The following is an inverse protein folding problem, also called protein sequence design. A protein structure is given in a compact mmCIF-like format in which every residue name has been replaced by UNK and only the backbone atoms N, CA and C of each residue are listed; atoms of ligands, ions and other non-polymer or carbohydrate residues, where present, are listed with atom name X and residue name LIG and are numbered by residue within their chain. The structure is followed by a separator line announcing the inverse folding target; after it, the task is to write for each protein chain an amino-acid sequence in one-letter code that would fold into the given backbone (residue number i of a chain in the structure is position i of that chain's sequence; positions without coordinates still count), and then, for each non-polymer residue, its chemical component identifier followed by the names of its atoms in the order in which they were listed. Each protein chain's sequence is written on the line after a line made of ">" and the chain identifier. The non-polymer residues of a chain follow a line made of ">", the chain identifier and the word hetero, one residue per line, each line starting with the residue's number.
data_IF_454306075581
#
_entry.id   IF_454306075581
#
_cell.length_a   1.000
_cell.length_b   1.000
_cell.length_c   1.000
_cell.angle_alpha   90.00
_cell.angle_beta   90.00
_cell.angle_gamma   90.00
#
_symmetry.space_group_name_H-M   'P 1'
#
loop_
_entity.id
_entity.type
_entity.pdbx_description
1 polymer ?
#
# COMPACT_ATOMS: atom_id res chain seq x y z
N UNK A 1 12.79 7.02 56.06
CA UNK A 1 11.78 6.12 55.22
C UNK A 1 12.20 6.56 53.89
N UNK A 2 13.11 7.97 53.68
CA UNK A 2 13.89 7.82 52.31
C UNK A 2 14.69 7.10 51.85
N UNK A 3 15.38 6.44 52.89
CA UNK A 3 16.52 5.47 51.63
C UNK A 3 15.71 4.11 51.24
N UNK A 4 14.48 4.16 51.56
CA UNK A 4 13.75 2.67 50.62
C UNK A 4 13.28 3.08 49.28
N UNK A 5 12.81 4.59 49.36
CA UNK A 5 12.28 5.34 48.31
C UNK A 5 13.00 4.89 46.93
N UNK A 6 14.99 5.84 47.65
CA UNK A 6 15.86 5.86 46.89
C UNK A 6 16.06 4.47 45.93
N UNK A 7 15.89 3.45 46.78
CA UNK A 7 16.31 1.91 46.16
C UNK A 7 15.32 1.58 45.59
N UNK A 8 14.23 1.80 45.71
CA UNK A 8 13.13 1.15 44.53
C UNK A 8 13.00 1.79 43.16
N UNK A 9 13.14 3.50 42.94
CA UNK A 9 13.67 4.13 42.16
C UNK A 9 14.66 3.59 41.09
N UNK A 10 16.18 3.39 41.90
CA UNK A 10 17.41 2.97 41.00
C UNK A 10 16.80 1.31 40.32
N UNK A 11 16.27 0.62 41.68
CA UNK A 11 15.92 -0.96 40.96
C UNK A 11 14.79 -0.79 39.29
N UNK A 12 14.02 0.41 38.97
CA UNK A 12 13.11 0.38 38.37
C UNK A 12 14.02 1.68 37.52
N UNK A 13 14.61 2.20 37.26
CA UNK A 13 15.45 3.02 36.34
C UNK A 13 16.47 1.62 35.80
N UNK A 14 16.79 1.01 36.58
CA UNK A 14 17.57 -0.17 35.75
C UNK A 14 17.17 -1.46 35.64
N UNK A 15 15.79 -1.58 35.51
CA UNK A 15 14.85 -2.25 34.66
C UNK A 15 14.13 -1.98 33.14
N UNK A 16 14.03 -0.49 33.53
CA UNK A 16 14.01 0.67 32.09
C UNK A 16 15.06 0.37 31.23
N UNK A 17 16.40 0.55 31.76
CA UNK A 17 17.79 0.34 31.57
C UNK A 17 17.96 -0.87 30.48
N UNK A 18 17.66 -2.14 31.24
CA UNK A 18 17.68 -2.95 30.54
C UNK A 18 16.71 -3.49 29.26
N UNK A 19 15.40 -2.95 29.43
CA UNK A 19 14.75 -3.45 27.91
C UNK A 19 14.75 -2.18 26.79
N UNK A 20 15.51 -1.39 27.33
CA UNK A 20 16.08 -0.12 25.93
C UNK A 20 17.45 -0.88 24.90
N UNK A 21 18.04 -2.01 25.66
CA UNK A 21 19.12 -2.52 24.73
C UNK A 21 18.59 -4.28 23.64
N UNK A 22 17.62 -4.27 23.79
CA UNK A 22 17.37 -5.70 23.20
C UNK A 22 17.02 -4.82 21.49
N UNK A 23 17.59 -5.22 20.29
CA UNK A 23 17.69 -5.09 19.36
C UNK A 23 16.28 -5.51 19.14
N UNK A 24 14.99 -4.55 18.49
CA UNK A 24 13.42 -4.93 18.35
C UNK A 24 14.04 -6.15 16.57
N UNK A 25 13.94 -7.26 17.34
CA UNK A 25 13.96 -8.42 16.08
C UNK A 25 12.36 -8.02 15.68
N UNK A 26 11.94 -7.79 14.33
CA UNK A 26 11.20 -7.53 13.89
C UNK A 26 10.25 -9.03 13.74
N UNK A 27 9.21 -9.14 14.57
CA UNK A 27 8.56 -10.22 14.73
C UNK A 27 9.51 -11.65 15.57
N UNK A 28 8.32 -12.91 15.45
CA UNK A 28 8.92 -14.02 16.48
C UNK A 28 8.84 -14.98 15.86
N UNK A 29 10.44 -15.58 15.21
CA UNK A 29 10.34 -16.89 14.89
C UNK A 29 10.24 -18.24 15.30
N UNK A 30 9.54 -19.25 15.32
CA UNK A 30 9.58 -20.37 15.86
C UNK A 30 9.88 -21.48 14.75
N UNK A 31 10.97 -22.36 15.36
CA UNK A 31 11.80 -23.50 14.69
C UNK A 31 11.02 -24.81 15.11
N UNK A 32 10.86 -25.44 14.10
CA UNK A 32 10.18 -26.68 14.47
C UNK A 32 11.16 -27.69 14.15
N UNK A 33 12.07 -27.81 13.37
CA UNK A 33 13.14 -28.78 12.55
C UNK A 33 13.66 -28.31 11.81
N UNK A 34 14.54 -29.37 11.05
CA UNK A 34 14.82 -28.52 9.72
C UNK A 34 14.25 -28.49 8.36
N UNK A 35 14.28 -27.20 8.15
CA UNK A 35 13.78 -26.06 7.04
C UNK A 35 12.13 -25.96 7.59
N UNK A 36 11.63 -26.04 8.72
CA UNK A 36 10.36 -25.65 9.17
C UNK A 36 10.20 -24.86 10.38
N UNK A 37 9.59 -23.68 10.09
CA UNK A 37 9.71 -22.25 10.84
C UNK A 37 8.71 -22.06 10.38
N UNK A 38 7.78 -20.84 10.96
CA UNK A 38 6.77 -19.93 11.44
C UNK A 38 7.21 -18.74 12.14
N UNK A 39 6.98 -17.13 11.25
CA UNK A 39 6.98 -16.52 12.01
C UNK A 39 6.07 -15.63 12.12
N UNK A 40 5.99 -14.71 13.12
CA UNK A 40 4.48 -13.77 13.74
C UNK A 40 4.76 -12.55 13.37
N UNK A 41 4.27 -11.56 12.64
CA UNK A 41 4.40 -10.52 12.91
C UNK A 41 3.21 -9.37 12.80
N UNK A 42 3.07 -7.82 13.21
CA UNK A 42 1.74 -7.26 12.83
C UNK A 42 2.19 -6.03 12.40
N UNK A 43 0.98 -5.07 11.78
CA UNK A 43 1.47 -3.71 11.53
C UNK A 43 0.67 -2.85 12.17
N UNK A 44 0.61 -1.85 12.60
CA UNK A 44 -0.62 -0.80 12.56
C UNK A 44 -0.26 0.74 12.17
N UNK A 45 -1.29 1.36 11.93
CA UNK A 45 -1.50 2.61 11.26
C UNK A 45 -2.37 3.31 12.09
N UNK A 46 -2.21 4.14 12.52
CA UNK A 46 -3.16 4.88 13.13
C UNK A 46 -2.82 6.39 12.61
N UNK A 47 -3.95 7.03 13.04
CA UNK A 47 -4.05 8.77 12.67
C UNK A 47 -4.95 9.43 13.60
N UNK A 48 -4.68 10.83 13.77
CA UNK A 48 -5.39 12.19 13.83
C UNK A 48 -5.31 12.87 12.60
N UNK A 49 -6.67 13.08 11.97
CA UNK A 49 -7.02 13.83 10.98
C UNK A 49 -8.17 14.87 10.95
N UNK A 50 -8.09 16.16 10.88
CA UNK A 50 -9.11 17.10 10.65
C UNK A 50 -9.11 17.77 9.35
N UNK A 51 -10.41 17.56 8.37
CA UNK A 51 -10.71 18.07 7.10
C UNK A 51 -11.97 18.97 7.33
N UNK A 52 -11.51 20.29 6.46
CA UNK A 52 -12.45 21.26 7.01
C UNK A 52 -13.66 21.39 5.97
N UNK A 53 -14.99 21.42 6.51
CA UNK A 53 -16.22 21.81 5.82
C UNK A 53 -16.72 20.27 5.74
N UNK A 54 -16.03 19.32 6.41
CA UNK A 54 -16.24 17.56 6.69
C UNK A 54 -16.87 17.38 7.71
N UNK A 55 -17.30 18.12 8.96
CA UNK A 55 -18.06 17.72 9.63
C UNK A 55 -19.98 17.68 9.39
N UNK A 56 -20.91 16.95 9.76
CA UNK A 56 -22.35 16.83 9.90
C UNK A 56 -23.33 17.66 9.55
N UNK A 57 -22.26 18.97 10.08
CA UNK A 57 -23.59 19.90 10.00
C UNK A 57 -22.43 20.37 8.30
N UNK A 58 -21.60 20.01 7.72
CA UNK A 58 -21.26 20.99 6.25
C UNK A 58 -20.50 22.29 6.16
N UNK A 59 -19.95 22.29 7.74
CA UNK A 59 -19.27 23.39 7.79
C UNK A 59 -18.23 23.78 8.51
N UNK A 60 -18.11 23.06 9.19
CA UNK A 60 -17.28 23.09 10.62
C UNK A 60 -16.45 21.79 10.12
N UNK A 61 -14.81 21.59 10.46
CA UNK A 61 -13.95 20.66 10.08
C UNK A 61 -14.48 19.72 11.18
N UNK A 62 -14.18 18.52 10.44
CA UNK A 62 -14.20 17.31 10.64
C UNK A 62 -13.35 16.65 11.80
N UNK A 63 -12.97 16.36 13.03
CA UNK A 63 -11.61 16.24 13.34
C UNK A 63 -11.76 14.44 14.34
N UNK A 64 -11.15 13.55 13.69
CA UNK A 64 -11.13 11.97 14.29
C UNK A 64 -10.05 11.56 14.34
N UNK A 65 -9.95 10.78 15.12
CA UNK A 65 -8.68 9.54 15.28
C UNK A 65 -8.96 8.45 14.83
N UNK A 66 -8.48 7.73 14.12
CA UNK A 66 -8.31 6.44 13.03
C UNK A 66 -7.66 5.66 12.90
N UNK A 67 -7.91 4.07 13.00
CA UNK A 67 -7.00 3.13 12.94
C UNK A 67 -7.18 2.58 11.76
N UNK A 68 -6.28 3.30 11.12
CA UNK A 68 -6.12 3.03 8.93
C UNK A 68 -5.66 1.93 8.74
N UNK A 69 -5.20 1.31 9.39
CA UNK A 69 -4.76 -0.17 9.43
C UNK A 69 -4.56 -0.83 10.54
N UNK A 70 -5.01 -2.07 10.47
CA UNK A 70 -4.36 -3.46 11.94
C UNK A 70 -3.86 -5.13 10.78
N UNK A 71 -3.10 -4.77 11.13
CA UNK A 71 -2.26 -6.54 10.54
C UNK A 71 -2.00 -7.43 11.37
N UNK A 72 -2.07 -8.54 11.31
CA UNK A 72 -1.70 -10.02 11.58
C UNK A 72 -0.56 -10.36 10.62
N UNK A 73 0.56 -10.85 10.47
CA UNK A 73 1.29 -11.84 9.57
C UNK A 73 1.52 -12.73 9.98
N UNK A 74 1.42 -13.69 8.97
CA UNK A 74 2.11 -14.82 9.97
C UNK A 74 2.65 -15.76 8.52
N UNK A 75 3.71 -15.89 8.83
CA UNK A 75 4.99 -16.48 7.28
C UNK A 75 5.33 -17.89 8.08
N UNK A 76 5.08 -18.91 7.19
CA UNK A 76 5.61 -20.35 7.45
C UNK A 76 6.49 -20.87 6.06
N UNK A 77 7.64 -21.59 6.62
CA UNK A 77 8.22 -22.24 5.57
C UNK A 77 8.10 -23.90 5.80
N UNK A 78 7.83 -24.96 5.19
CA UNK A 78 7.80 -26.01 5.46
C UNK A 78 8.36 -26.80 5.06
N UNK A 79 9.51 -26.02 3.54
CA UNK A 79 10.12 -26.87 3.18
C UNK A 79 11.50 -25.77 2.67
N UNK A 80 12.62 -26.43 2.12
CA UNK A 80 13.39 -25.00 1.33
C UNK A 80 12.96 -24.29 0.24
N UNK A 81 12.05 -24.97 0.09
CA UNK A 81 11.27 -24.30 -1.40
C UNK A 81 10.04 -24.03 -1.42
N UNK A 82 9.31 -24.39 -0.20
CA UNK A 82 8.08 -24.53 -0.31
C UNK A 82 7.73 -23.68 1.24
N UNK A 83 7.10 -22.44 1.22
CA UNK A 83 6.55 -21.33 1.60
C UNK A 83 5.23 -20.88 2.30
N UNK A 84 4.35 -20.30 2.90
CA UNK A 84 3.44 -19.89 3.14
C UNK A 84 3.61 -18.91 3.71
N UNK A 85 2.16 -17.84 3.39
CA UNK A 85 1.80 -16.57 4.19
C UNK A 85 0.61 -16.43 4.22
N UNK A 86 -0.20 -15.85 5.38
CA UNK A 86 -1.66 -15.79 5.66
C UNK A 86 -1.12 -14.55 6.38
N UNK A 87 -2.28 -13.34 6.12
CA UNK A 87 -1.88 -12.11 6.75
C UNK A 87 -3.61 -11.29 6.73
N UNK A 88 -3.86 -10.72 7.47
CA UNK A 88 -5.49 -10.31 7.61
C UNK A 88 -4.95 -8.65 7.47
N UNK A 89 -6.12 -8.35 7.10
CA UNK A 89 -6.77 -6.86 7.47
C UNK A 89 -7.80 -6.54 7.98
N UNK A 90 -7.50 -5.21 8.94
CA UNK A 90 -8.65 -4.52 9.47
C UNK A 90 -8.73 -3.26 8.56
N UNK A 91 -9.22 -3.26 7.70
CA UNK A 91 -9.71 -1.77 7.25
C UNK A 91 -10.59 -1.44 7.85
N UNK A 92 -10.68 -0.04 7.88
CA UNK A 92 -11.64 0.76 8.61
C UNK A 92 -12.12 0.17 10.08
N UNK A 93 -10.60 -0.26 10.48
CA UNK A 93 -11.30 -0.40 12.19
C UNK A 93 -11.83 0.79 12.71
N UNK A 94 -12.69 1.54 12.29
CA UNK A 94 -13.18 2.89 12.68
C UNK A 94 -14.08 1.88 13.76
N UNK A 95 -14.09 2.27 15.21
CA UNK A 95 -14.39 2.33 16.25
C UNK A 95 -15.82 3.55 15.84
N UNK A 96 -16.96 2.86 15.43
CA UNK A 96 -18.31 3.43 15.33
C UNK A 96 -18.04 5.11 14.90
N UNK A 97 -18.24 5.48 13.80
CA UNK A 97 -18.48 6.59 13.30
C UNK A 97 -20.05 7.24 14.20
N UNK A 98 -20.83 6.89 14.65
CA UNK A 98 -22.36 6.46 15.19
C UNK A 98 -22.13 6.73 16.68
N UNK A 99 -22.97 7.75 17.33
CA UNK A 99 -22.55 7.92 18.91
C UNK A 99 -23.49 6.29 19.66
N UNK A 100 -24.16 5.76 19.06
CA UNK A 100 -24.66 4.17 19.47
C UNK A 100 -23.92 3.30 19.13
N UNK A 101 -23.04 3.11 18.34
CA UNK A 101 -21.84 2.28 17.67
C UNK A 101 -20.61 2.43 18.73
N UNK A 102 -20.10 3.01 19.10
CA UNK A 102 -19.37 3.16 19.88
C UNK A 102 -19.27 2.12 21.06
N UNK A 103 -20.02 1.28 20.94
CA UNK A 103 -19.64 -0.11 22.33
C UNK A 103 -19.84 -1.05 21.44
N UNK A 104 -18.82 -1.83 20.43
CA UNK A 104 -18.76 -3.10 20.06
C UNK A 104 -19.02 -2.90 18.10
N UNK A 105 -19.08 -2.01 17.85
CA UNK A 105 -18.68 -1.82 16.19
C UNK A 105 -17.43 -2.66 16.09
N UNK A 106 -17.32 -3.53 15.68
CA UNK A 106 -15.91 -4.57 15.18
C UNK A 106 -16.11 -4.08 14.11
N UNK A 107 -14.98 -3.66 13.33
CA UNK A 107 -14.56 -3.59 11.95
C UNK A 107 -14.35 -5.20 11.42
N UNK A 108 -14.75 -5.61 10.36
CA UNK A 108 -14.52 -7.01 10.09
C UNK A 108 -12.65 -7.02 9.48
N UNK A 109 -12.53 -8.14 10.25
CA UNK A 109 -11.23 -9.18 9.71
C UNK A 109 -11.12 -9.41 8.77
N UNK A 110 -10.52 -9.00 7.72
CA UNK A 110 -10.31 -9.63 6.70
C UNK A 110 -9.33 -10.69 5.82
N UNK A 111 -9.55 -11.54 5.84
CA UNK A 111 -8.26 -12.71 5.28
C UNK A 111 -7.31 -11.62 3.71
N UNK A 112 -6.21 -10.83 4.07
CA UNK A 112 -5.32 -10.24 3.14
C UNK A 112 -4.83 -10.77 2.05
N UNK A 113 -3.97 -12.06 2.49
CA UNK A 113 -3.23 -13.07 1.59
C UNK A 113 -3.23 -14.69 2.04
N UNK A 114 -3.44 -15.60 1.60
CA UNK A 114 -3.19 -16.67 1.82
C UNK A 114 -2.59 -17.36 0.38
N UNK A 115 -1.47 -17.54 0.81
CA UNK A 115 -0.13 -17.35 -0.61
C UNK A 115 0.16 -19.04 -0.10
N UNK A 116 0.12 -20.35 -0.98
CA UNK A 116 1.25 -20.97 -1.21
C UNK A 116 2.74 -20.70 -1.85
N UNK A 117 3.38 -20.74 -1.24
CA UNK A 117 4.96 -20.04 -2.60
C UNK A 117 5.82 -21.45 -2.71
N UNK A 118 5.80 -21.57 -3.66
CA UNK A 118 6.69 -22.26 -4.35
C UNK A 118 8.44 -21.28 -5.19
N UNK A 119 9.08 -21.68 -4.06
CA UNK A 119 10.37 -20.39 -4.48
C UNK A 119 11.73 -21.75 -4.89
N UNK A 120 11.66 -21.97 -6.08
CA UNK A 120 12.49 -22.66 -6.46
C UNK A 120 14.15 -22.33 -7.35
N UNK A 121 13.76 -21.42 -7.65
CA UNK A 121 15.12 -20.17 -8.13
C UNK A 121 15.11 -18.56 -7.71
N UNK A 122 16.11 -17.87 -7.79
CA UNK A 122 15.99 -16.54 -8.21
C UNK A 122 15.30 -16.19 -9.09
N UNK A 123 15.61 -17.15 -10.66
CA UNK A 123 14.91 -16.92 -11.66
C UNK A 123 13.39 -17.16 -11.73
N UNK A 124 12.79 -17.91 -10.80
CA UNK A 124 11.39 -18.88 -11.55
C UNK A 124 11.10 -18.90 -9.87
N UNK A 125 9.89 -18.54 -9.78
CA UNK A 125 9.10 -18.90 -8.30
C UNK A 125 8.00 -18.94 -8.67
N UNK A 126 6.65 -19.73 -8.28
CA UNK A 126 5.07 -19.60 -8.61
C UNK A 126 4.57 -19.86 -7.06
N UNK A 127 3.55 -18.50 -6.85
CA UNK A 127 2.80 -18.81 -6.30
C UNK A 127 1.56 -18.67 -6.13
N UNK A 128 0.88 -19.16 -5.23
CA UNK A 128 -0.71 -19.98 -5.68
C UNK A 128 -1.40 -19.62 -4.41
N UNK A 129 -2.69 -18.73 -4.81
CA UNK A 129 -4.11 -18.55 -4.00
C UNK A 129 -4.68 -16.90 -3.54
N UNK A 130 -4.73 -16.32 -3.15
CA UNK A 130 -5.14 -14.85 -2.51
C UNK A 130 -3.68 -14.14 -2.66
N UNK A 131 -3.47 -13.18 -2.90
CA UNK A 131 -2.41 -12.73 -3.06
C UNK A 131 -2.44 -11.28 -4.05
N UNK A 132 -1.30 -10.55 -3.73
CA UNK A 132 -1.24 -9.14 -4.65
C UNK A 132 -1.33 -9.63 -6.28
N UNK A 133 -2.20 -8.57 -7.03
CA UNK A 133 -1.75 -8.89 -8.32
C UNK A 133 -0.65 -8.18 -9.17
N UNK A 134 0.07 -9.06 -9.84
CA UNK A 134 1.03 -7.64 -10.31
C UNK A 134 0.63 -6.61 -10.89
N UNK A 135 1.09 -5.74 -10.03
CA UNK A 135 0.47 -4.13 -10.15
C UNK A 135 1.76 -3.61 -10.96
N UNK A 136 1.07 -2.24 -10.53
CA UNK A 136 1.96 -0.98 -10.07
C UNK A 136 2.78 -0.67 -9.39
N UNK A 137 4.07 0.23 -8.99
CA UNK A 137 4.50 0.60 -8.01
C UNK A 137 3.80 0.49 -6.02
N UNK A 138 2.85 1.83 -6.53
CA UNK A 138 1.42 2.32 -5.38
C UNK A 138 1.26 1.08 -4.72
N UNK A 139 1.07 0.40 -5.75
CA UNK A 139 -0.38 -1.08 -4.98
C UNK A 139 0.96 -2.22 -4.70
N UNK A 140 1.73 -2.67 -5.31
CA UNK A 140 2.25 -3.58 -4.78
C UNK A 140 3.70 -2.76 -3.34
N UNK A 141 3.42 -1.25 -3.07
CA UNK A 141 4.10 -0.99 -1.93
C UNK A 141 3.07 -1.26 -0.52
N UNK A 142 1.74 -1.09 -1.35
CA UNK A 142 0.85 -0.59 0.24
C UNK A 142 1.16 -0.06 1.01
N UNK A 143 0.11 0.65 1.97
CA UNK A 143 0.25 1.50 3.03
C UNK A 143 1.87 1.90 3.65
N UNK A 144 2.27 0.29 3.78
CA UNK A 144 3.14 0.27 4.97
C UNK A 144 4.75 0.88 4.58
N UNK A 145 4.40 0.94 2.92
CA UNK A 145 6.04 0.79 2.42
C UNK A 145 6.01 1.93 0.95
N UNK A 146 4.52 2.71 1.56
CA UNK A 146 4.38 3.99 0.94
C UNK A 146 5.38 5.40 1.39
N UNK A 147 5.89 6.15 0.71
CA UNK A 147 6.80 7.18 1.11
C UNK A 147 5.41 8.29 2.30
N UNK A 148 4.92 8.75 1.03
CA UNK A 148 3.88 9.57 1.64
C UNK A 148 2.90 9.02 2.44
N UNK A 149 2.02 9.79 3.13
CA UNK A 149 0.67 9.31 4.16
C UNK A 149 -0.37 8.94 3.54
N UNK A 150 -0.79 9.53 2.97
CA UNK A 150 -1.53 9.08 1.83
C UNK A 150 -1.32 8.40 0.58
N UNK A 151 -1.53 7.23 0.59
CA UNK A 151 -0.95 6.26 -0.59
C UNK A 151 -1.51 6.38 -1.81
N UNK A 152 -2.96 6.68 -1.82
CA UNK A 152 -4.17 6.26 -2.72
C UNK A 152 -4.66 7.36 -3.01
N UNK A 153 -4.00 8.06 -4.01
CA UNK A 153 -4.56 9.39 -4.66
C UNK A 153 -5.01 9.31 -6.14
N UNK A 154 -4.79 8.00 -7.17
CA UNK A 154 -4.49 8.32 -8.22
C UNK A 154 -5.48 6.81 -8.16
N UNK A 155 -6.45 6.36 -9.86
CA UNK A 155 -6.98 5.32 -9.59
C UNK A 155 -6.69 3.91 -9.53
N UNK A 156 -7.08 2.82 -8.86
CA UNK A 156 -6.75 1.66 -8.54
C UNK A 156 -6.75 0.66 -9.72
N UNK A 157 -6.02 -0.34 -10.02
CA UNK A 157 -6.32 -1.52 -10.52
C UNK A 157 -7.45 -2.36 -10.25
N UNK A 158 -8.12 -3.03 -11.21
CA UNK A 158 -9.61 -3.39 -10.66
C UNK A 158 -9.63 -4.20 -9.65
N UNK A 159 -8.34 -5.02 -8.89
CA UNK A 159 -8.16 -5.68 -7.71
C UNK A 159 -8.26 -4.91 -6.70
N UNK A 160 -7.72 -4.11 -6.76
CA UNK A 160 -7.92 -2.75 -5.58
C UNK A 160 -9.25 -2.06 -5.49
N UNK A 161 -9.60 -1.26 -6.94
CA UNK A 161 -10.95 -0.89 -6.85
C UNK A 161 -12.01 -1.25 -6.04
N UNK A 162 -12.41 -0.48 -5.50
CA UNK A 162 -13.69 -0.74 -4.37
C UNK A 162 -13.61 -2.17 -3.68
N UNK A 163 -12.68 -2.99 -3.67
CA UNK A 163 -13.24 -4.47 -3.10
C UNK A 163 -14.00 -5.16 -3.97
N UNK A 164 -14.48 -4.86 -5.54
CA UNK A 164 -15.59 -5.77 -6.40
C UNK A 164 -15.32 -6.54 -6.37
N UNK A 165 -13.72 -6.28 -7.01
CA UNK A 165 -12.84 -7.23 -8.04
C UNK A 165 -11.89 -8.43 -7.14
N UNK A 166 -11.70 -7.92 -5.96
CA UNK A 166 -10.35 -8.68 -4.97
C UNK A 166 -10.61 -7.98 -3.57
N UNK A 167 -10.00 -8.33 -2.92
CA UNK A 167 -9.85 -7.29 -1.15
C UNK A 167 -7.84 -7.09 -1.49
N UNK A 168 -8.50 -5.27 -1.47
CA UNK A 168 -7.19 -4.40 -1.33
C UNK A 168 -6.22 -4.99 -2.35
N UNK A 169 -6.17 -4.69 -3.51
CA UNK A 169 -5.01 -5.72 -4.47
C UNK A 169 -4.71 -6.91 -4.72
N UNK A 170 -5.85 -7.69 -3.84
CA UNK A 170 -5.62 -9.38 -3.78
C UNK A 170 -6.62 -9.55 -4.27
N UNK A 171 -6.37 -10.52 -5.03
CA UNK A 171 -7.45 -11.55 -5.94
C UNK A 171 -6.90 -13.20 -6.05
N UNK A 172 -7.69 -13.72 -5.91
CA UNK A 172 -7.52 -15.23 -6.01
C UNK A 172 -6.80 -15.94 -7.35
N UNK A 173 -5.84 -16.02 -7.82
CA UNK A 173 -4.76 -17.09 -8.55
C UNK A 173 -3.22 -17.35 -8.38
N UNK A 174 -2.85 -17.84 -9.58
CA UNK A 174 -1.32 -17.72 -9.74
C UNK A 174 -0.33 -16.34 -10.10
N UNK A 175 0.74 -16.71 -9.81
CA UNK A 175 1.82 -15.46 -10.72
C UNK A 175 2.97 -15.96 -10.44
N UNK A 176 3.62 -16.55 -11.86
CA UNK A 176 5.15 -16.86 -11.49
C UNK A 176 5.93 -15.52 -11.30
N UNK A 177 6.93 -15.31 -11.09
CA UNK A 177 7.89 -14.87 -10.82
C UNK A 177 9.09 -14.86 -10.40
N UNK A 178 10.36 -14.08 -11.18
CA UNK A 178 11.70 -13.77 -10.54
C UNK A 178 12.33 -12.89 -10.96
N UNK A 179 13.78 -13.17 -11.06
CA UNK A 179 14.60 -11.74 -11.39
C UNK A 179 15.48 -12.10 -11.83
N UNK A 180 16.36 -11.74 -13.28
CA UNK A 180 17.17 -12.48 -14.04
C UNK A 180 18.77 -11.01 -14.07
N UNK A 181 19.39 -10.90 -13.04
CA UNK A 181 20.02 -10.10 -13.31
C UNK A 181 19.27 -8.64 -12.55
N UNK A 182 19.67 -7.79 -13.30
CA UNK A 182 18.41 -6.35 -13.37
C UNK A 182 17.15 -6.32 -13.66
N UNK A 183 16.59 -7.57 -14.55
CA UNK A 183 15.82 -7.87 -14.95
C UNK A 183 14.70 -8.33 -13.45
N UNK A 184 13.38 -7.82 -13.41
CA UNK A 184 12.72 -8.72 -12.62
C UNK A 184 11.11 -8.54 -13.38
N UNK A 185 10.26 -9.81 -13.22
CA UNK A 185 9.06 -10.28 -13.78
C UNK A 185 8.37 -10.43 -12.92
N UNK A 186 6.83 -10.32 -13.36
CA UNK A 186 5.83 -11.23 -12.44
C UNK A 186 4.44 -11.20 -13.61
N UNK A 187 4.38 -12.07 -13.53
CA UNK A 187 3.13 -12.64 -14.36
C UNK A 187 2.02 -13.33 -13.70
N UNK A 188 0.57 -13.39 -14.14
CA UNK A 188 0.08 -14.18 -13.41
C UNK A 188 -1.90 -14.11 -13.80
N UNK A 189 -1.99 -14.93 -13.53
CA UNK A 189 -3.73 -15.30 -13.56
C UNK A 189 -4.65 -15.15 -12.44
N UNK A 190 -5.76 -14.48 -12.41
CA UNK A 190 -6.43 -14.05 -11.73
C UNK A 190 -8.33 -14.34 -11.98
N UNK A 191 -9.18 -14.36 -10.48
CA UNK A 191 -10.63 -14.59 -11.57
C UNK A 191 -10.79 -13.37 -11.89
N UNK A 192 -10.60 -12.15 -11.40
CA UNK A 192 -11.14 -11.20 -11.58
C UNK A 192 -12.65 -10.63 -11.15
N UNK A 193 -13.38 -9.72 -11.55
CA UNK A 193 -14.56 -9.42 -11.72
C UNK A 193 -15.33 -10.65 -12.27
N UNK A 194 -16.31 -11.55 -11.24
CA UNK A 194 -16.90 -12.97 -11.17
C UNK A 194 -18.54 -12.35 -11.27
N UNK A 195 -19.29 -12.38 -12.57
CA UNK A 195 -20.71 -12.19 -11.76
C UNK A 195 -20.83 -10.73 -12.57
N UNK A 196 -21.64 -9.83 -12.74
CA UNK A 196 -22.05 -8.21 -13.26
C UNK A 196 -21.72 -8.83 -14.51
N UNK A 197 -20.99 -7.75 -15.19
CA UNK A 197 -20.60 -7.66 -16.24
C UNK A 197 -19.63 -9.09 -17.04
N UNK A 198 -18.88 -9.83 -16.45
CA UNK A 198 -18.33 -11.16 -16.39
C UNK A 198 -18.98 -12.42 -16.60
N UNK A 199 -20.24 -12.24 -17.61
CA UNK A 199 -21.00 -13.86 -17.62
C UNK A 199 -20.42 -15.27 -17.56
N UNK A 200 -19.09 -14.38 -18.47
CA UNK A 200 -18.58 -15.36 -19.56
C UNK A 200 -17.51 -15.98 -18.60
N UNK A 201 -17.08 -15.80 -17.23
CA UNK A 201 -16.08 -15.89 -16.29
C UNK A 201 -14.96 -16.17 -16.77
N UNK A 202 -14.53 -15.07 -17.64
CA UNK A 202 -13.23 -14.52 -18.34
C UNK A 202 -12.31 -13.79 -17.09
N UNK A 203 -10.96 -15.07 -17.24
CA UNK A 203 -10.05 -14.42 -16.50
C UNK A 203 -9.18 -13.22 -16.30
N UNK A 204 -8.63 -12.65 -15.69
CA UNK A 204 -8.22 -11.06 -15.44
C UNK A 204 -6.46 -11.75 -15.01
N UNK A 205 -5.78 -11.13 -16.73
CA UNK A 205 -4.40 -11.39 -16.70
C UNK A 205 -3.74 -10.32 -16.23
N UNK A 206 -2.01 -10.18 -15.55
CA UNK A 206 -1.94 -9.29 -14.97
C UNK A 206 -0.36 -9.37 -15.36
N UNK A 207 0.70 -8.55 -15.68
CA UNK A 207 1.98 -8.66 -15.36
C UNK A 207 2.35 -7.26 -14.84
N UNK A 208 3.90 -7.02 -14.50
CA UNK A 208 4.98 -6.40 -14.32
C UNK A 208 6.15 -6.87 -15.16
N UNK A 209 6.94 -5.76 -15.44
CA UNK A 209 8.53 -6.15 -16.10
C UNK A 209 8.99 -4.83 -14.82
N UNK A 210 10.37 -4.87 -14.87
CA UNK A 210 11.12 -3.93 -13.93
C UNK A 210 12.40 -4.85 -14.20
N UNK A 211 13.33 -2.88 -14.70
CA UNK A 211 14.64 -2.93 -14.93
C UNK A 211 15.42 -1.99 -13.77
N UNK A 212 16.53 -2.21 -13.23
CA UNK A 212 16.83 -1.73 -12.29
C UNK A 212 18.52 -1.06 -12.65
N UNK A 213 18.77 0.22 -13.15
CA UNK A 213 19.63 0.14 -13.70
C UNK A 213 20.77 0.61 -13.01
N UNK A 214 20.48 0.96 -11.52
CA UNK A 214 21.46 1.23 -10.69
C UNK A 214 21.15 -0.10 -9.56
N UNK A 215 21.45 -0.22 -8.19
CA UNK A 215 21.18 -0.94 -7.31
C UNK A 215 19.93 -1.57 -7.99
N UNK A 216 20.06 -3.05 -7.59
CA UNK A 216 17.96 -4.05 -7.36
C UNK A 216 17.49 -3.55 -6.27
N UNK A 217 16.28 -3.38 -6.24
CA UNK A 217 15.92 -3.30 -5.55
C UNK A 217 15.48 -4.92 -4.83
N UNK A 218 15.30 -5.24 -3.37
CA UNK A 218 15.65 -6.32 -2.62
C UNK A 218 14.05 -6.61 -1.83
N UNK A 219 12.98 -6.95 -2.51
CA UNK A 219 11.92 -6.59 -1.91
C UNK A 219 11.26 -8.14 -1.89
N UNK A 220 10.86 -8.81 -0.49
CA UNK A 220 10.40 -10.41 -0.99
C UNK A 220 9.20 -10.61 -2.21
N UNK A 221 9.95 -11.57 -3.01
CA UNK A 221 8.56 -11.76 -4.37
C UNK A 221 8.83 -10.86 -4.93
N UNK A 222 7.48 -9.51 -5.85
CA UNK A 222 7.60 -9.00 -6.47
C UNK A 222 7.28 -7.50 -5.75
N UNK A 223 7.12 -7.47 -4.42
CA UNK A 223 6.33 -6.16 -3.85
C UNK A 223 7.49 -5.48 -4.61
N UNK A 224 7.20 -3.89 -4.08
CA UNK A 224 8.31 -2.58 -3.83
C UNK A 224 8.12 -2.16 -2.51
N UNK A 225 8.64 -0.88 -2.92
CA UNK A 225 8.98 0.31 -1.67
C UNK A 225 9.04 1.71 -2.31
N UNK A 226 8.45 2.47 -2.16
CA UNK A 226 8.62 4.22 -2.66
C UNK A 226 9.57 4.52 -1.35
N UNK A 227 10.51 4.16 -0.92
CA UNK A 227 11.75 4.37 -0.64
C UNK A 227 12.63 3.21 0.09
N UNK A 228 14.13 3.22 0.11
CA UNK A 228 15.17 2.21 0.95
C UNK A 228 15.55 3.39 1.88
N UNK A 229 15.40 4.42 1.93
CA UNK A 229 16.54 5.15 2.80
C UNK A 229 17.65 5.11 2.68
N UNK A 230 17.96 4.79 1.73
CA UNK A 230 20.10 4.74 1.40
C UNK A 230 20.06 3.69 1.83
N UNK A 231 19.63 2.39 2.18
CA UNK A 231 20.15 1.34 2.79
C UNK A 231 20.82 0.48 1.25
N UNK A 232 20.16 0.54 0.30
CA UNK A 232 20.55 0.01 -1.00
C UNK A 232 21.27 0.52 -1.95
N UNK A 233 21.67 2.10 -1.09
CA UNK A 233 22.76 2.64 -1.88
C UNK A 233 21.80 3.31 -2.85
N UNK A 234 22.56 3.80 -4.27
CA UNK A 234 22.04 4.66 -5.29
C UNK A 234 20.68 3.49 -5.74
N UNK A 235 19.57 3.88 -6.22
CA UNK A 235 18.20 3.19 -6.85
C UNK A 235 17.38 3.76 -8.07
N UNK A 236 17.79 3.39 -9.20
CA UNK A 236 17.05 3.63 -10.44
C UNK A 236 16.16 2.46 -10.87
N UNK A 237 14.73 2.27 -10.82
CA UNK A 237 13.98 1.56 -11.21
C UNK A 237 12.80 2.22 -11.96
N UNK A 238 12.83 1.63 -13.33
CA UNK A 238 11.86 1.35 -14.35
C UNK A 238 10.84 0.03 -14.27
N UNK A 239 9.45 0.22 -13.83
CA UNK A 239 8.25 -0.65 -14.43
C UNK A 239 7.33 0.03 -15.16
N UNK A 240 7.09 -1.09 -15.60
CA UNK A 240 5.83 -1.65 -16.82
C UNK A 240 5.16 -2.56 -16.49
N UNK A 241 3.89 -2.32 -16.06
CA UNK A 241 2.14 -3.00 -15.60
C UNK A 241 1.64 -3.16 -16.86
N UNK A 242 0.81 -4.47 -17.27
CA UNK A 242 -0.35 -4.17 -17.78
C UNK A 242 -1.13 -5.37 -17.23
N UNK A 243 -2.64 -4.82 -17.24
CA UNK A 243 -3.80 -5.64 -17.06
C UNK A 243 -4.57 -5.68 -17.76
N UNK A 244 -5.13 -7.05 -18.01
CA UNK A 244 -6.20 -7.37 -19.34
C UNK A 244 -7.75 -7.95 -18.71
N UNK A 245 -8.86 -7.75 -18.30
CA UNK A 245 -10.43 -8.56 -18.37
C UNK A 245 -11.32 -8.38 -19.45
N UNK A 246 -11.11 -9.62 -19.99
CA UNK A 246 -12.89 -9.18 -20.85
C UNK A 246 -13.65 -9.49 -20.50
N UNK A 247 -14.49 -8.93 -20.80
CA UNK A 247 -15.99 -8.46 -19.82
C UNK A 247 -15.60 -7.78 -18.64
N UNK A 248 -14.19 -7.13 -18.38
CA UNK A 248 -14.01 -6.45 -16.94
C UNK A 248 -15.04 -5.49 -16.23
N UNK A 249 -15.50 -4.58 -17.13
CA UNK A 249 -15.99 -3.61 -16.72
C UNK A 249 -17.96 -3.83 -17.08
N UNK A 250 -18.84 -2.63 -16.65
CA UNK A 250 -20.02 -2.41 -17.53
C UNK A 250 -21.12 -3.22 -16.42
N UNK A 251 -21.91 -4.03 -17.27
CA UNK A 251 -23.10 -4.72 -16.60
C UNK A 251 -23.34 -5.90 -17.27
N UNK A 252 -24.28 -6.80 -16.71
CA UNK A 252 -24.66 -8.13 -17.12
C UNK A 252 -25.23 -8.04 -18.97
N UNK A 253 -25.78 -6.89 -19.17
CA UNK A 253 -26.65 -6.51 -20.64
C UNK A 253 -25.67 -5.78 -21.43
N UNK A 254 -24.38 -4.91 -21.07
CA UNK A 254 -23.37 -4.10 -21.81
C UNK A 254 -22.02 -4.16 -20.69
N UNK A 255 -21.43 -6.07 -21.25
CA UNK A 255 -20.56 -5.90 -20.76
C UNK A 255 -19.21 -5.11 -21.71
N UNK A 256 -18.31 -4.56 -21.32
CA UNK A 256 -16.99 -3.75 -21.77
C UNK A 256 -15.92 -4.36 -21.17
N UNK A 257 -14.58 -4.75 -22.41
CA UNK A 257 -13.21 -5.35 -21.82
C UNK A 257 -12.82 -3.85 -20.78
N UNK A 258 -11.86 -4.14 -20.22
CA UNK A 258 -11.18 -3.37 -19.35
C UNK A 258 -9.43 -3.68 -19.53
N UNK A 259 -8.78 -2.93 -20.32
CA UNK A 259 -7.48 -3.13 -19.89
C UNK A 259 -6.74 -1.58 -19.27
N UNK A 260 -5.65 -2.31 -18.81
CA UNK A 260 -4.45 -0.56 -18.36
C UNK A 260 -2.72 -0.62 -18.32
N UNK A 261 -2.49 -0.03 -19.15
CA UNK A 261 -1.07 0.30 -19.05
C UNK A 261 -0.22 1.38 -18.21
N UNK A 262 0.56 1.20 -17.16
CA UNK A 262 1.07 1.99 -16.15
C UNK A 262 2.63 1.66 -16.47
N UNK A 263 3.07 2.99 -16.28
CA UNK A 263 4.70 3.34 -16.22
C UNK A 263 5.02 3.53 -14.97
N UNK A 264 5.98 2.86 -14.32
CA UNK A 264 6.19 3.76 -12.55
C UNK A 264 7.73 3.81 -12.32
N UNK A 265 7.90 4.53 -11.96
CA UNK A 265 9.47 4.69 -11.69
C UNK A 265 9.94 5.28 -10.07
N UNK A 266 11.18 4.52 -9.74
CA UNK A 266 12.01 5.20 -8.28
C UNK A 266 12.97 5.76 -8.67
N UNK A 267 13.68 6.52 -8.03
CA UNK A 267 15.13 6.72 -8.12
C UNK A 267 15.26 7.01 -6.52
N UNK A 268 16.03 6.89 -6.21
CA UNK A 268 16.98 7.22 -4.86
C UNK A 268 18.56 7.25 -5.19
N UNK A 269 18.84 8.46 -4.41
CA UNK A 269 20.34 8.81 -4.42
C UNK A 269 20.32 9.18 -3.48
N UNK A 270 21.58 8.38 -2.54
CA UNK A 270 22.78 8.88 -1.49
C UNK A 270 23.72 9.88 -1.81
N UNK A 271 23.80 11.18 -0.98
CA UNK A 271 24.26 11.72 -1.15
C UNK A 271 25.83 11.98 -0.52
N UNK A 272 26.02 11.12 0.14
CA UNK A 272 26.77 10.97 0.90
C UNK A 272 26.55 11.65 2.14
N UNK A 273 26.93 11.73 3.04
CA UNK A 273 27.01 12.89 4.40
C UNK A 273 26.02 13.82 4.62
N UNK A 274 25.04 14.04 3.19
CA UNK A 274 24.05 15.12 3.16
C UNK A 274 22.87 14.69 3.17
N UNK A 275 22.41 13.42 2.71
CA UNK A 275 21.47 12.40 2.82
C UNK A 275 20.95 12.01 1.78
N UNK A 276 19.57 11.71 1.56
CA UNK A 276 19.25 10.86 0.61
C UNK A 276 17.97 11.27 -0.40
N UNK A 277 17.86 11.62 -1.09
CA UNK A 277 16.88 12.34 -2.69
C UNK A 277 16.27 10.86 -2.87
N UNK A 278 14.78 11.01 -3.07
CA UNK A 278 13.98 10.23 -3.08
C UNK A 278 12.96 10.88 -4.31
N UNK A 279 12.59 10.05 -5.99
CA UNK A 279 12.09 10.53 -6.46
C UNK A 279 10.84 9.47 -6.93
N UNK A 280 9.84 9.43 -7.41
CA UNK A 280 9.00 8.70 -7.14
C UNK A 280 7.91 8.89 -7.99
N UNK A 281 7.02 8.00 -8.86
CA UNK A 281 6.20 9.08 -10.00
C UNK A 281 5.87 7.62 -10.64
N UNK A 282 4.43 8.03 -11.10
CA UNK A 282 3.44 6.95 -12.16
C UNK A 282 2.35 7.91 -13.25
N UNK A 283 2.42 6.84 -14.03
CA UNK A 283 1.76 7.58 -15.15
C UNK A 283 0.40 6.34 -15.63
N UNK A 284 -0.70 6.08 -15.32
CA UNK A 284 -1.14 5.24 -15.66
C UNK A 284 -2.28 5.67 -16.96
N UNK A 285 -2.77 4.42 -17.67
CA UNK A 285 -3.65 4.61 -18.66
C UNK A 285 -4.56 3.72 -18.63
N UNK A 286 -5.98 4.00 -18.43
CA UNK A 286 -7.08 2.99 -18.69
C UNK A 286 -7.74 2.95 -19.32
N UNK A 287 -8.06 2.19 -19.66
CA UNK A 287 -9.66 2.08 -20.88
C UNK A 287 -10.65 0.83 -20.37
N UNK A 288 -11.39 1.81 -20.42
CA UNK A 288 -12.80 0.92 -19.97
C UNK A 288 -13.70 1.02 -21.10
N UNK A 289 -14.01 0.30 -21.99
CA UNK A 289 -15.05 0.53 -23.00
C UNK A 289 -16.45 0.09 -22.40
N UNK A 290 -16.66 0.94 -21.97
CA UNK A 290 -18.28 1.44 -21.56
C UNK A 290 -18.79 2.12 -22.30
N UNK A 291 -20.52 1.62 -22.43
CA UNK A 291 -21.20 2.22 -23.19
C UNK A 291 -22.05 3.20 -22.19
N UNK A 292 -23.12 3.99 -23.03
CA UNK A 292 -23.55 4.66 -22.06
C UNK A 292 -25.13 4.36 -21.33
N UNK A 293 -25.34 3.14 -22.42
CA UNK A 293 -26.38 2.17 -21.32
C UNK A 293 -25.69 1.84 -20.33
N UNK A 294 -24.75 0.76 -20.05
CA UNK A 294 -23.51 0.71 -18.91
C UNK A 294 -23.38 1.80 -17.90
N UNK A 295 -23.52 3.05 -18.56
CA UNK A 295 -23.22 4.42 -17.26
C UNK A 295 -24.61 4.64 -16.97
N UNK A 296 -25.46 4.46 -17.65
CA UNK A 296 -26.88 4.61 -16.68
C UNK A 296 -27.64 3.79 -16.03
N UNK A 297 -26.72 2.62 -15.28
CA UNK A 297 -27.12 1.91 -15.01
C UNK A 297 -26.50 1.74 -13.78
N UNK A 298 -27.31 1.78 -12.62
CA UNK A 298 -26.90 2.01 -11.47
C UNK A 298 -26.31 0.46 -10.99
N UNK A 299 -25.99 -0.60 -11.75
CA UNK A 299 -25.65 -1.92 -10.71
C UNK A 299 -24.37 -1.63 -12.06
N UNK A 300 -23.38 -0.82 -12.36
CA UNK A 300 -22.75 -1.23 -13.45
C UNK A 300 -21.46 -1.02 -12.29
N UNK A 301 -20.62 -1.73 -12.84
CA UNK A 301 -18.98 -2.32 -12.47
C UNK A 301 -18.60 -1.75 -13.35
N UNK A 302 -18.30 -0.18 -13.62
CA UNK A 302 -17.98 0.92 -14.07
C UNK A 302 -16.46 1.72 -13.37
N UNK A 303 -15.60 0.66 -14.19
CA UNK A 303 -14.42 0.89 -13.69
C UNK A 303 -13.73 2.27 -14.55
N UNK A 304 -12.60 2.97 -14.14
CA UNK A 304 -12.27 4.02 -14.66
C UNK A 304 -11.75 4.19 -15.98
N UNK A 305 -12.01 5.13 -16.35
CA UNK A 305 -11.69 5.04 -18.17
C UNK A 305 -10.71 6.57 -18.10
N UNK A 306 -9.54 6.91 -18.67
CA UNK A 306 -8.54 7.65 -18.49
C UNK A 306 -7.37 7.66 -18.09
N UNK A 307 -7.05 8.81 -17.70
CA UNK A 307 -5.00 9.02 -17.42
C UNK A 307 -5.32 9.52 -16.39
N UNK A 308 -3.87 9.08 -15.80
CA UNK A 308 -3.42 9.34 -14.13
C UNK A 308 -2.32 9.95 -14.08
N UNK A 309 -1.80 10.54 -13.30
CA UNK A 309 -0.27 10.13 -12.63
C UNK A 309 -0.24 11.34 -11.39
N UNK A 310 0.93 10.55 -10.70
CA UNK A 310 1.37 11.44 -9.41
C UNK A 310 3.04 11.25 -9.71
N UNK A 311 3.74 12.84 -9.24
CA UNK A 311 5.23 12.71 -8.93
C UNK A 311 5.50 13.00 -7.56
N UNK A 312 6.34 12.59 -6.91
CA UNK A 312 6.81 12.73 -5.51
C UNK A 312 8.26 12.83 -5.28
N UNK A 313 8.55 14.06 -4.22
CA UNK A 313 10.00 13.66 -4.40
C UNK A 313 9.79 13.97 -2.70
N UNK A 314 11.14 13.47 -1.89
CA UNK A 314 11.26 13.47 -0.58
C UNK A 314 12.60 13.35 -0.08
N UNK A 315 13.64 14.12 0.87
CA UNK A 315 14.93 14.01 0.95
C UNK A 315 15.13 13.57 2.69
N UNK A 316 15.13 12.36 2.68
CA UNK A 316 15.79 12.83 4.05
C UNK A 316 17.35 12.53 4.48
N UNK A 317 17.26 14.39 5.61
CA UNK A 317 18.49 14.28 6.18
C UNK A 317 19.50 13.82 6.74
N UNK A 318 20.68 13.80 6.90
CA UNK A 318 21.11 12.52 7.62
C UNK A 318 21.26 12.76 9.07
N UNK A 319 21.12 14.36 9.39
CA UNK A 319 21.12 14.58 11.18
C UNK A 319 19.87 13.26 11.52
N UNK A 320 20.36 12.50 12.98
CA UNK A 320 19.44 12.39 13.79
C UNK A 320 18.77 13.50 14.73
N UNK A 321 17.71 13.40 15.19
CA UNK A 321 16.86 14.31 16.19
C UNK A 321 16.13 13.88 16.96
N UNK A 322 17.53 13.73 18.14
CA UNK A 322 16.25 12.17 18.75
C UNK A 322 16.46 10.78 18.84
N UNK A 323 15.66 10.21 18.31
CA UNK A 323 15.73 9.25 17.86
C UNK A 323 15.58 8.65 16.18
N UNK A 324 15.70 9.85 15.63
CA UNK A 324 15.30 9.62 14.21
C UNK A 324 15.58 10.57 13.20
N UNK A 325 15.19 10.53 12.07
CA UNK A 325 15.84 11.17 10.87
C UNK A 325 14.41 12.15 10.77
N UNK A 326 14.42 13.27 10.09
CA UNK A 326 13.41 14.03 9.41
C UNK A 326 13.43 13.82 8.03
N UNK A 327 11.84 13.72 7.09
CA UNK A 327 12.16 13.01 5.67
C UNK A 327 10.75 14.23 4.83
N UNK A 328 11.20 15.35 5.06
CA UNK A 328 9.78 16.20 4.42
C UNK A 328 10.13 15.79 3.00
N UNK A 329 8.58 15.85 2.45
CA UNK A 329 8.40 15.60 1.17
C UNK A 329 6.76 16.60 0.82
N UNK A 330 6.82 16.46 -1.12
CA UNK A 330 6.14 16.55 -1.74
C UNK A 330 5.33 15.90 -2.88
N UNK A 331 4.48 15.66 -2.84
CA UNK A 331 3.31 14.79 -3.85
C UNK A 331 2.53 15.26 -4.79
N UNK A 332 2.40 16.16 -6.22
CA UNK A 332 1.32 16.09 -7.15
C UNK A 332 1.14 15.04 -7.41
N UNK A 333 -0.75 14.95 -7.70
CA UNK A 333 -1.46 13.80 -8.28
C UNK A 333 -2.66 14.53 -9.38
N UNK A 334 -2.56 14.03 -10.34
CA UNK A 334 -3.68 14.48 -11.57
C UNK A 334 -4.58 13.26 -12.18
N UNK A 335 -5.62 13.55 -12.13
CA UNK A 335 -6.33 12.07 -12.71
C UNK A 335 -7.23 13.00 -13.66
N UNK A 336 -7.65 12.11 -14.88
CA UNK A 336 -8.04 12.53 -16.05
C UNK A 336 -8.93 11.79 -16.49
N UNK A 337 -10.20 12.24 -16.25
CA UNK A 337 -11.13 10.69 -17.08
C UNK A 337 -11.81 11.39 -17.78
N UNK A 338 -11.80 10.02 -18.98
CA UNK A 338 -12.72 10.21 -20.43
C UNK A 338 -13.72 10.12 -20.64
N UNK A 339 -14.76 10.40 -19.32
CA UNK A 339 -16.15 10.20 -19.25
C UNK A 339 -16.38 11.93 -19.97
N UNK A 340 -18.11 11.75 -20.51
CA UNK A 340 -18.27 13.16 -20.91
C UNK A 340 -19.07 14.01 -19.85
N UNK A 341 -18.47 14.92 -19.77
CA UNK A 341 -19.00 15.61 -18.17
C UNK A 341 -18.30 15.18 -17.13
N UNK A 342 -17.45 14.55 -17.07
CA UNK A 342 -16.77 14.42 -16.09
C UNK A 342 -15.41 15.83 -15.88
N UNK A 343 -14.90 16.26 -14.66
CA UNK A 343 -13.96 16.70 -14.16
C UNK A 343 -12.68 16.51 -14.12
N UNK A 344 -11.95 17.02 -14.09
CA UNK A 344 -10.33 16.79 -14.07
C UNK A 344 -10.30 16.89 -12.96
N UNK A 345 -9.61 16.00 -11.59
CA UNK A 345 -9.09 16.13 -10.87
C UNK A 345 -7.73 16.42 -10.20
N UNK A 346 -7.41 16.96 -8.99
CA UNK A 346 -5.89 16.97 -8.38
C UNK A 346 -5.79 17.34 -7.14
N UNK A 347 -4.35 17.12 -6.34
CA UNK A 347 -4.38 16.93 -5.12
C UNK A 347 -2.63 16.86 -5.08
N UNK A 348 -2.67 17.71 -4.07
CA UNK A 348 -1.39 18.18 -3.32
C UNK A 348 -1.08 17.41 -2.08
N UNK A 349 0.01 17.05 -1.74
CA UNK A 349 0.65 16.45 -0.20
C UNK A 349 1.58 17.23 0.24
N UNK A 350 1.30 17.91 1.24
CA UNK A 350 2.80 18.18 1.77
C UNK A 350 2.97 17.72 3.60
N UNK A 351 4.36 17.13 3.30
CA UNK A 351 4.43 16.38 4.76
C UNK A 351 5.98 16.18 4.88
N UNK A 352 5.83 15.80 5.99
CA UNK A 352 7.12 15.21 6.84
C UNK A 352 7.34 14.03 7.73
N UNK A 353 7.94 12.94 7.67
CA UNK A 353 8.01 11.48 8.30
C UNK A 353 9.47 11.79 9.01
N UNK A 354 8.80 11.50 10.25
CA UNK A 354 10.32 11.24 11.43
C UNK A 354 10.43 9.62 11.30
N UNK A 355 11.68 9.53 10.37
CA UNK A 355 11.66 7.91 10.50
C UNK A 355 12.43 7.57 11.16
N UNK A 356 12.06 6.95 12.36
CA UNK A 356 13.15 5.84 13.52
C UNK A 356 13.50 4.59 13.03
N UNK A 357 12.99 3.55 12.98
CA UNK A 357 13.37 2.31 12.34
C UNK A 357 12.46 1.93 10.77
N UNK A 358 13.00 2.84 9.86
CA UNK A 358 12.82 2.76 8.26
C UNK A 358 10.93 2.50 8.30
N UNK A 359 10.63 1.69 7.39
CA UNK A 359 9.17 2.01 7.39
C UNK A 359 8.60 0.73 8.50
N UNK A 360 9.30 0.04 9.55
CA UNK A 360 9.01 -0.27 10.42
C UNK A 360 8.56 0.31 11.72
N UNK A 361 9.26 1.69 11.99
CA UNK A 361 8.52 3.04 12.92
C UNK A 361 8.50 4.46 12.21
N UNK A 362 7.39 5.02 12.16
CA UNK A 362 7.58 6.35 11.68
C UNK A 362 6.75 6.84 12.34
N UNK A 363 6.50 8.18 11.89
CA UNK A 363 5.97 9.33 12.92
C UNK A 363 5.06 9.87 11.38
N UNK A 364 4.53 10.49 10.95
CA UNK A 364 3.99 11.27 9.76
C UNK A 364 3.11 12.89 10.21
N UNK A 365 3.64 13.98 9.55
CA UNK A 365 2.78 15.09 10.04
C UNK A 365 2.66 15.78 8.19
N UNK A 366 1.77 15.56 8.01
CA UNK A 366 0.94 15.73 6.49
C UNK A 366 -0.29 16.87 6.12
N UNK A 367 -0.42 17.61 5.40
CA UNK A 367 -1.31 18.47 4.68
C UNK A 367 -1.91 18.27 3.58
N UNK A 368 -2.97 18.07 2.93
CA UNK A 368 -3.54 17.44 2.07
C UNK A 368 -4.35 18.60 1.38
N UNK A 369 -3.99 18.95 0.46
CA UNK A 369 -5.37 19.76 -0.63
C UNK A 369 -5.47 19.36 -1.74
N UNK A 370 -6.99 19.26 -2.29
CA UNK A 370 -7.61 18.83 -3.61
C UNK A 370 -8.81 18.30 -3.77
N UNK A 371 -9.02 17.28 -4.62
CA UNK A 371 -10.22 16.81 -4.69
C UNK A 371 -9.96 15.31 -5.85
N UNK A 372 -8.54 15.21 -6.05
CA UNK A 372 -8.20 13.63 -6.74
C UNK A 372 -8.31 12.36 -5.73
N UNK A 373 -8.39 10.96 -5.90
CA UNK A 373 -8.42 9.85 -5.23
C UNK A 373 -8.66 8.73 -6.03
N UNK A 374 -8.33 7.67 -4.99
CA UNK A 374 -8.40 6.68 -5.41
C UNK A 374 -9.40 5.68 -6.60
N UNK A 375 -10.38 6.23 -6.75
CA UNK A 375 -11.55 6.07 -7.80
C UNK A 375 -10.99 7.14 -9.37
N UNK A 376 -9.95 8.42 -9.27
CA UNK A 376 -10.15 8.29 -10.55
C UNK A 376 -10.86 9.91 -10.68
N UNK A 377 -12.18 9.61 -10.17
CA UNK A 377 -13.01 10.62 -10.12
C UNK A 377 -12.72 12.02 -9.57
N UNK A 378 -13.10 13.00 -9.72
CA UNK A 378 -13.26 14.49 -8.95
C UNK A 378 -14.12 13.90 -7.37
N UNK A 379 -13.55 13.98 -6.56
CA UNK A 379 -14.16 14.02 -5.55
C UNK A 379 -14.69 15.63 -4.75
N UNK A 380 -15.23 15.16 -3.37
CA UNK A 380 -15.28 16.73 -2.43
C UNK A 380 -13.71 16.65 -2.07
N UNK A 381 -13.89 18.26 -2.46
CA UNK A 381 -12.21 19.31 -2.07
C UNK A 381 -11.87 18.23 -0.68
N UNK A 382 -10.78 18.32 -0.39
CA UNK A 382 -10.48 17.86 0.30
C UNK A 382 -9.24 19.00 0.99
N UNK A 383 -9.36 19.55 1.91
CA UNK A 383 -8.18 20.94 2.78
C UNK A 383 -8.16 20.32 3.77
N UNK A 384 -7.27 19.20 4.40
CA UNK A 384 -6.97 18.22 5.77
C UNK A 384 -6.00 17.76 6.14
N UNK A 385 -5.55 17.97 7.53
CA UNK A 385 -4.37 18.07 7.99
C UNK A 385 -4.36 16.30 8.64
N UNK A 386 -3.16 15.92 8.63
CA UNK A 386 -3.10 14.33 9.77
C UNK A 386 -1.68 14.16 10.16
N UNK A 387 -1.81 13.82 11.74
CA UNK A 387 -0.42 12.99 12.69
C UNK A 387 -0.62 11.46 12.37
N UNK A 388 -0.05 11.07 12.00
CA UNK A 388 -0.12 9.53 12.18
C UNK A 388 1.50 9.49 12.45
N UNK A 389 0.70 7.55 12.90
CA UNK A 389 2.04 6.41 13.31
C UNK A 389 1.57 5.72 13.05
N UNK A 390 2.95 5.03 12.33
CA UNK A 390 3.46 3.66 11.89
C UNK A 390 4.23 2.79 12.69
N UNK A 391 3.67 1.70 13.04
CA UNK A 391 4.09 0.46 13.65
C UNK A 391 4.48 -0.80 12.62
N UNK A 392 5.16 -1.35 12.64
CA UNK A 392 5.15 -2.99 12.11
C UNK A 392 6.35 -3.56 12.58
N UNK A 393 6.13 -5.32 12.65
CA UNK A 393 6.90 -6.11 13.52
C UNK A 393 7.05 -7.45 12.57
#
# INVERSE_FOLDING_TARGET
>A
MTQKLARVACAALTAALIFAAMPARAGGTIEFGENMSVSIGAGLRTAFTSVEDSAPDGSDASSNFNVQSLRLYLNGQIHEKVKFTFNTECESCVFGQDAEDKIGAAGDIDILDGIVQFELSPEFNLWIGRMLTPADRIELNGPYYGLTWNQYTVPLLPSDQLGQAGLLGRDDGVTVWGSMGKFQYAIGAFDGVDGGPNQGDSLLYSGRIAYNFLNQEANPGYYTSSTYFGNLGDVLTIGLSYQYQKDGTGTATSPGDFDAVIVDALFEKVLGDQGVLTLEGEYKMFSADLTAAALADPTCFCLFDGDAFFATVAYLFPQEIGVGRLQPYFRYTENKPDFDGMADSDLSEVGVNYIISGHNLRLNASFTTGDANLTGLAGPKVDGFSIGVQIQI
#
